data_IF_615359355686
#
_entry.id   IF_615359355686
#
_cell.length_a   1.000
_cell.length_b   1.000
_cell.length_c   1.000
_cell.angle_alpha   90.00
_cell.angle_beta   90.00
_cell.angle_gamma   90.00
#
_symmetry.space_group_name_H-M   'P 1'
#
loop_
_entity.id
_entity.type
_entity.pdbx_description
1 polymer ?
#
# COMPACT_ATOMS: atom_id res chain seq x y z
N UNK A 1 -37.93 -20.88 -15.23
CA UNK A 1 -37.89 -19.08 -15.22
C UNK A 1 -36.97 -18.24 -14.15
N UNK A 2 -36.32 -17.34 -14.74
CA UNK A 2 -35.57 -16.45 -13.80
C UNK A 2 -36.73 -16.21 -12.95
N UNK A 3 -36.10 -15.59 -11.55
CA UNK A 3 -37.03 -15.59 -10.59
C UNK A 3 -36.37 -14.01 -9.96
N UNK A 4 -36.85 -13.12 -10.12
CA UNK A 4 -36.77 -11.72 -9.87
C UNK A 4 -36.99 -11.41 -8.23
N UNK A 5 -36.29 -11.17 -7.32
CA UNK A 5 -36.40 -10.21 -6.20
C UNK A 5 -37.43 -8.84 -5.93
N UNK A 6 -36.65 -7.94 -7.06
CA UNK A 6 -36.85 -6.38 -7.25
C UNK A 6 -37.39 -6.45 -8.31
N UNK A 7 -38.44 -5.45 -8.41
CA UNK A 7 -39.30 -4.48 -9.68
C UNK A 7 -39.40 -3.19 -9.16
N UNK A 8 -39.96 -2.43 -10.03
CA UNK A 8 -40.84 -0.92 -9.88
C UNK A 8 -42.29 -0.95 -9.62
N UNK A 9 -42.55 -0.48 -8.70
CA UNK A 9 -44.10 -0.10 -8.54
C UNK A 9 -44.54 0.74 -9.63
N UNK A 10 -45.71 1.27 -9.40
CA UNK A 10 -46.33 2.13 -10.25
C UNK A 10 -46.05 3.36 -10.43
N UNK A 11 -45.65 3.78 -9.19
CA UNK A 11 -44.58 4.96 -8.85
C UNK A 11 -43.13 5.33 -9.33
N UNK A 12 -42.59 4.56 -10.05
CA UNK A 12 -41.50 4.17 -10.34
C UNK A 12 -40.39 3.94 -9.12
N UNK A 13 -41.23 3.25 -8.17
CA UNK A 13 -39.98 2.78 -6.56
C UNK A 13 -39.87 1.86 -6.70
N UNK A 14 -38.52 1.50 -6.15
CA UNK A 14 -37.92 0.21 -6.57
C UNK A 14 -38.37 -0.40 -5.08
N UNK A 15 -38.84 -1.86 -5.35
CA UNK A 15 -39.85 -2.47 -4.35
C UNK A 15 -39.02 -3.59 -4.01
N UNK A 16 -38.71 -4.49 -2.40
CA UNK A 16 -38.49 -5.70 -2.65
C UNK A 16 -40.21 -7.08 -2.52
N UNK A 17 -40.07 -8.16 -3.04
CA UNK A 17 -41.23 -8.98 -3.21
C UNK A 17 -41.20 -9.61 -1.99
N UNK A 18 -39.92 -9.36 -0.97
CA UNK A 18 -39.88 -10.13 0.56
C UNK A 18 -41.06 -9.40 1.24
N UNK A 19 -40.69 -7.74 1.03
CA UNK A 19 -41.18 -6.94 2.01
C UNK A 19 -43.01 -6.76 1.53
N UNK A 20 -43.44 -7.34 0.47
CA UNK A 20 -45.09 -7.16 0.05
C UNK A 20 -45.92 -8.20 0.80
N UNK A 21 -46.83 -7.46 0.97
CA UNK A 21 -48.11 -9.01 2.01
C UNK A 21 -48.72 -10.02 1.21
N UNK A 22 -48.84 -10.80 1.71
CA UNK A 22 -48.92 -12.14 1.32
C UNK A 22 -50.49 -11.79 0.27
N UNK A 23 -51.23 -11.17 0.69
CA UNK A 23 -52.68 -10.85 -0.03
C UNK A 23 -52.40 -9.55 -1.03
N UNK A 24 -52.44 -9.36 -1.97
CA UNK A 24 -52.05 -8.58 -3.19
C UNK A 24 -53.04 -8.25 -3.77
N UNK A 25 -54.63 -8.26 -3.19
CA UNK A 25 -56.00 -7.77 -4.09
C UNK A 25 -55.89 -6.42 -3.93
N UNK A 26 -55.71 -6.22 -5.15
CA UNK A 26 -55.66 -4.67 -5.38
C UNK A 26 -54.33 -4.50 -6.32
N UNK A 27 -53.10 -5.18 -6.44
CA UNK A 27 -52.10 -4.74 -7.15
C UNK A 27 -52.34 -5.41 -8.87
N UNK A 28 -53.20 -5.21 -9.10
CA UNK A 28 -53.55 -6.15 -10.37
C UNK A 28 -52.33 -5.49 -11.43
N UNK A 29 -51.61 -5.87 -11.83
CA UNK A 29 -50.64 -5.90 -13.50
C UNK A 29 -49.49 -4.29 -12.96
N UNK A 30 -49.04 -4.06 -11.75
CA UNK A 30 -48.55 -2.81 -11.39
C UNK A 30 -46.96 -2.61 -11.35
N UNK A 31 -46.39 -4.18 -11.27
CA UNK A 31 -45.21 -4.43 -11.19
C UNK A 31 -44.49 -4.18 -12.38
N UNK A 32 -43.15 -3.97 -12.86
CA UNK A 32 -42.54 -3.70 -13.98
C UNK A 32 -40.94 -3.88 -13.74
N UNK A 33 -40.58 -5.00 -14.66
CA UNK A 33 -39.25 -5.27 -14.67
C UNK A 33 -38.43 -4.27 -14.81
N UNK A 34 -37.52 -4.19 -14.01
CA UNK A 34 -36.33 -2.90 -14.28
C UNK A 34 -35.50 -3.44 -15.25
N UNK A 35 -35.01 -5.25 -15.92
CA UNK A 35 -34.36 -4.85 -16.83
C UNK A 35 -34.90 -4.18 -18.42
N UNK A 36 -36.16 -4.77 -18.55
CA UNK A 36 -37.05 -4.71 -19.88
C UNK A 36 -38.18 -3.79 -19.75
N UNK A 37 -38.76 -3.25 -18.63
CA UNK A 37 -40.22 -2.77 -18.45
C UNK A 37 -41.39 -3.24 -18.62
N UNK A 38 -41.19 -5.06 -18.92
CA UNK A 38 -42.09 -5.56 -19.51
C UNK A 38 -42.91 -5.68 -17.60
N UNK A 39 -44.12 -6.03 -18.05
CA UNK A 39 -45.08 -6.07 -16.47
C UNK A 39 -44.68 -7.47 -15.74
N UNK A 40 -44.43 -7.69 -14.72
CA UNK A 40 -44.22 -8.26 -13.22
C UNK A 40 -45.47 -8.99 -12.75
N UNK A 41 -45.25 -10.15 -12.93
CA UNK A 41 -46.65 -10.78 -11.68
C UNK A 41 -45.86 -10.90 -10.40
N UNK A 42 -46.16 -10.69 -8.97
CA UNK A 42 -45.61 -11.27 -8.12
C UNK A 42 -46.07 -12.04 -6.93
N UNK A 43 -45.27 -13.35 -6.86
CA UNK A 43 -45.65 -14.70 -6.80
C UNK A 43 -45.52 -14.76 -5.10
N UNK A 44 -46.00 -14.34 -4.37
CA UNK A 44 -46.42 -14.02 -2.77
C UNK A 44 -46.97 -14.98 -2.22
N UNK A 45 -47.88 -15.83 -2.70
CA UNK A 45 -49.07 -17.20 -2.12
C UNK A 45 -48.10 -18.22 -2.37
N UNK A 46 -46.80 -19.09 -2.25
CA UNK A 46 -46.06 -20.23 -2.46
C UNK A 46 -45.69 -20.82 -0.88
N UNK A 47 -46.45 -21.94 -0.64
CA UNK A 47 -46.03 -22.92 0.51
C UNK A 47 -44.25 -23.33 0.14
N UNK A 48 -44.23 -23.92 -0.60
CA UNK A 48 -42.71 -24.23 -1.23
C UNK A 48 -41.36 -23.32 -2.04
N UNK A 49 -42.20 -22.67 -2.84
CA UNK A 49 -41.06 -21.13 -3.60
C UNK A 49 -41.23 -19.70 -2.72
N UNK A 50 -40.22 -19.24 -2.61
CA UNK A 50 -39.76 -18.20 -1.94
C UNK A 50 -40.46 -17.12 -2.80
N UNK A 51 -40.82 -15.94 -2.34
CA UNK A 51 -41.40 -15.37 -3.02
C UNK A 51 -40.78 -14.31 -3.91
N UNK A 52 -41.26 -14.14 -5.31
CA UNK A 52 -40.58 -13.43 -6.51
C UNK A 52 -41.52 -12.99 -7.37
N UNK A 53 -40.78 -11.96 -8.12
CA UNK A 53 -41.99 -11.84 -9.17
C UNK A 53 -41.00 -12.49 -10.78
N UNK A 54 -41.78 -12.26 -11.16
CA UNK A 54 -41.79 -13.50 -12.83
C UNK A 54 -42.68 -12.49 -13.99
N UNK A 55 -41.92 -12.71 -14.97
CA UNK A 55 -42.79 -12.53 -16.21
C UNK A 55 -43.96 -12.97 -16.52
N UNK A 56 -45.10 -12.24 -17.15
CA UNK A 56 -46.08 -13.04 -17.99
C UNK A 56 -46.02 -13.58 -18.99
N UNK A 57 -46.52 -14.54 -19.40
CA UNK A 57 -46.37 -15.79 -20.29
C UNK A 57 -45.73 -15.31 -21.69
N UNK A 58 -44.51 -15.55 -22.27
CA UNK A 58 -44.42 -15.07 -23.49
C UNK A 58 -43.94 -13.90 -23.59
N UNK A 59 -43.76 -12.90 -22.29
CA UNK A 59 -42.76 -11.53 -22.15
C UNK A 59 -41.04 -11.64 -22.31
N UNK A 60 -40.77 -12.99 -22.02
CA UNK A 60 -39.61 -12.86 -21.35
C UNK A 60 -38.62 -12.84 -22.83
N UNK A 61 -38.68 -12.82 -24.23
CA UNK A 61 -37.80 -12.80 -25.06
C UNK A 61 -36.45 -11.96 -25.15
N UNK A 62 -37.09 -10.30 -24.36
CA UNK A 62 -36.20 -9.61 -24.51
C UNK A 62 -35.02 -9.29 -23.27
N UNK A 63 -36.11 -10.11 -22.37
CA UNK A 63 -35.29 -9.84 -20.71
C UNK A 63 -33.42 -10.49 -20.53
N UNK A 64 -33.05 -9.87 -20.40
CA UNK A 64 -31.57 -10.51 -19.93
C UNK A 64 -31.10 -9.81 -18.56
N UNK A 65 -31.18 -11.13 -17.94
CA UNK A 65 -30.46 -10.55 -16.42
C UNK A 65 -29.12 -10.13 -16.21
N UNK A 66 -27.91 -9.83 -17.45
CA UNK A 66 -27.23 -8.66 -16.83
C UNK A 66 -27.72 -7.34 -17.00
N UNK A 67 -29.07 -7.35 -17.80
CA UNK A 67 -29.47 -5.93 -17.88
C UNK A 67 -30.29 -5.33 -16.69
N UNK A 68 -30.77 -6.35 -15.66
CA UNK A 68 -31.45 -6.33 -14.85
C UNK A 68 -30.94 -6.02 -13.76
N UNK A 69 -29.47 -7.30 -13.12
CA UNK A 69 -28.33 -6.42 -12.50
C UNK A 69 -27.94 -4.95 -12.37
N UNK A 70 -27.32 -4.71 -13.42
CA UNK A 70 -27.09 -3.43 -13.79
C UNK A 70 -27.75 -2.12 -13.55
N UNK A 71 -29.19 -2.33 -13.92
CA UNK A 71 -29.99 -1.47 -14.03
C UNK A 71 -30.55 -1.54 -11.78
N UNK A 72 -30.50 -2.82 -11.24
CA UNK A 72 -31.11 -2.49 -10.08
C UNK A 72 -30.11 -1.67 -9.19
N UNK A 73 -28.52 -2.47 -9.56
CA UNK A 73 -26.98 -2.01 -8.77
C UNK A 73 -27.34 -0.31 -9.09
N UNK A 74 -26.83 -0.17 -10.22
CA UNK A 74 -27.05 1.40 -9.96
C UNK A 74 -28.16 2.30 -9.61
N UNK A 75 -29.40 1.97 -10.23
CA UNK A 75 -30.64 2.59 -9.19
C UNK A 75 -30.27 2.47 -7.53
N UNK A 76 -29.81 1.27 -7.10
CA UNK A 76 -29.67 0.78 -5.77
C UNK A 76 -28.69 1.93 -5.00
N UNK A 77 -27.91 2.20 -5.68
CA UNK A 77 -26.42 2.94 -5.54
C UNK A 77 -27.01 4.61 -5.30
N UNK A 78 -27.62 4.94 -6.47
CA UNK A 78 -28.30 6.71 -6.36
C UNK A 78 -28.90 6.41 -5.25
N UNK A 79 -30.08 5.75 -5.08
CA UNK A 79 -31.36 5.86 -3.96
C UNK A 79 -30.51 5.28 -2.63
N UNK A 80 -29.67 4.75 -2.20
CA UNK A 80 -28.83 4.64 -1.04
C UNK A 80 -28.12 5.74 -0.94
N UNK A 81 -26.94 6.12 -1.86
CA UNK A 81 -26.78 7.44 -1.61
C UNK A 81 -27.18 8.85 -1.22
N UNK A 82 -28.22 8.73 -1.83
CA UNK A 82 -28.94 10.08 -1.64
C UNK A 82 -29.80 10.14 -0.89
N UNK A 83 -30.23 8.90 -0.04
CA UNK A 83 -30.96 8.52 1.21
C UNK A 83 -29.41 9.27 2.42
N UNK A 84 -28.26 8.41 2.10
CA UNK A 84 -27.21 9.03 3.11
C UNK A 84 -27.39 10.42 3.41
N UNK A 85 -27.16 11.31 2.10
CA UNK A 85 -27.24 12.46 1.79
C UNK A 85 -28.36 13.67 3.12
N UNK A 86 -29.30 12.80 2.67
CA UNK A 86 -30.60 13.67 2.55
C UNK A 86 -30.56 13.39 4.39
N UNK A 87 -30.44 12.10 4.75
CA UNK A 87 -30.45 11.85 6.17
C UNK A 87 -28.89 11.97 7.09
N UNK A 88 -28.28 12.67 6.07
CA UNK A 88 -26.97 12.76 7.06
C UNK A 88 -26.06 11.51 7.50
N UNK A 89 -26.07 10.53 6.73
CA UNK A 89 -25.44 9.69 7.06
C UNK A 89 -24.11 8.85 6.33
N UNK A 90 -23.67 8.25 6.63
CA UNK A 90 -21.88 8.08 5.74
C UNK A 90 -21.94 6.86 4.70
N UNK A 91 -21.41 7.16 3.64
CA UNK A 91 -20.98 6.18 2.82
C UNK A 91 -19.74 5.54 2.71
N UNK A 92 -19.21 4.76 3.32
CA UNK A 92 -17.81 4.73 3.75
C UNK A 92 -17.33 3.82 2.61
N UNK A 93 -16.17 3.86 1.91
CA UNK A 93 -15.07 2.83 1.70
C UNK A 93 -13.91 2.89 2.62
N UNK A 94 -13.36 1.67 2.51
CA UNK A 94 -12.75 1.20 3.14
C UNK A 94 -11.21 0.74 2.24
N UNK A 95 -9.90 1.31 2.40
CA UNK A 95 -8.77 1.20 1.48
C UNK A 95 -7.56 0.72 2.42
N UNK A 96 -6.55 0.10 1.66
CA UNK A 96 -5.37 -0.63 2.77
C UNK A 96 -4.33 0.29 2.36
N UNK A 97 -3.82 0.85 3.26
CA UNK A 97 -2.53 1.96 2.85
C UNK A 97 -1.08 1.19 2.95
N UNK A 98 0.05 1.00 2.22
CA UNK A 98 1.30 0.60 2.42
C UNK A 98 1.42 1.50 3.44
N UNK A 99 2.49 1.40 4.69
CA UNK A 99 3.20 1.66 5.44
C UNK A 99 4.74 1.71 4.88
N UNK A 100 5.45 2.39 4.62
CA UNK A 100 6.54 2.82 3.84
C UNK A 100 7.22 3.93 4.48
N UNK A 101 8.57 3.48 5.21
CA UNK A 101 9.40 4.45 5.72
C UNK A 101 10.71 4.46 4.74
N UNK A 102 10.67 5.84 4.13
CA UNK A 102 11.74 6.21 3.16
C UNK A 102 13.18 6.96 4.17
N UNK A 103 12.83 7.40 5.22
CA UNK A 103 13.84 8.45 6.31
C UNK A 103 15.01 7.98 5.77
N UNK A 104 15.39 6.38 5.89
CA UNK A 104 16.68 6.18 5.55
C UNK A 104 16.78 5.23 4.50
N UNK A 105 16.42 6.13 3.59
CA UNK A 105 16.28 4.70 2.33
C UNK A 105 17.74 4.80 1.76
N UNK A 106 18.27 6.17 2.08
CA UNK A 106 19.18 6.84 1.00
C UNK A 106 20.51 5.92 1.47
N UNK A 107 20.78 5.75 2.93
CA UNK A 107 21.66 5.00 3.92
C UNK A 107 21.75 2.96 3.72
N UNK A 108 20.51 2.90 3.64
CA UNK A 108 20.06 1.60 3.63
C UNK A 108 20.80 0.82 2.02
N UNK A 109 20.04 1.85 0.93
CA UNK A 109 19.68 1.31 -0.57
C UNK A 109 18.30 0.74 -0.97
N UNK A 110 17.55 0.66 0.10
CA UNK A 110 15.64 0.22 0.45
C UNK A 110 15.66 0.91 0.98
N UNK A 111 14.30 0.97 1.20
CA UNK A 111 12.72 1.49 1.67
C UNK A 111 12.36 0.39 2.97
N UNK A 112 12.05 0.77 4.48
CA UNK A 112 11.69 -0.27 5.17
C UNK A 112 10.19 0.01 5.25
N UNK A 113 9.84 -1.20 5.06
CA UNK A 113 8.42 -2.14 4.71
C UNK A 113 7.68 -2.61 6.05
N UNK A 114 6.87 -1.79 6.70
CA UNK A 114 6.69 -2.04 7.97
C UNK A 114 5.23 -2.43 7.80
N UNK A 115 4.49 -3.08 6.64
CA UNK A 115 3.36 -3.50 6.32
C UNK A 115 2.43 -2.80 6.18
N UNK A 116 1.05 -2.98 6.27
CA UNK A 116 -0.47 -2.30 5.44
C UNK A 116 -0.97 -1.57 7.26
N UNK A 117 -1.49 -0.52 6.66
CA UNK A 117 -2.96 0.32 7.51
C UNK A 117 -4.43 0.24 6.45
N UNK A 118 -5.31 -0.36 6.98
CA UNK A 118 -6.66 0.22 6.21
C UNK A 118 -7.38 1.03 7.07
N UNK A 119 -7.79 2.32 5.71
CA UNK A 119 -8.28 3.23 6.32
C UNK A 119 -9.72 3.82 6.16
N UNK A 120 -10.40 3.79 6.39
CA UNK A 120 -12.20 4.59 6.43
C UNK A 120 -11.87 5.59 6.00
N UNK A 121 -12.83 6.07 5.16
CA UNK A 121 -13.48 7.13 4.43
C UNK A 121 -14.63 7.09 3.71
N UNK A 122 -15.13 8.59 4.48
CA UNK A 122 -16.55 8.97 4.08
C UNK A 122 -16.59 9.64 3.16
N UNK A 123 -17.37 9.05 1.92
CA UNK A 123 -17.62 9.52 0.71
C UNK A 123 -18.64 10.85 1.04
N UNK A 124 -19.75 10.95 1.49
CA UNK A 124 -20.41 11.64 1.56
C UNK A 124 -19.96 13.37 2.16
N UNK A 125 -18.68 13.24 3.11
CA UNK A 125 -17.87 14.02 3.25
C UNK A 125 -16.93 14.88 2.11
N UNK A 126 -17.27 14.57 0.78
CA UNK A 126 -16.20 14.87 0.42
C UNK A 126 -17.37 15.02 -1.09
N UNK A 127 -18.74 14.53 -1.47
CA UNK A 127 -19.23 14.58 -2.49
C UNK A 127 -20.58 14.89 -2.04
N UNK A 128 -21.44 15.93 -2.26
CA UNK A 128 -22.90 16.46 -1.74
C UNK A 128 -23.83 15.86 -3.10
N UNK A 129 -23.15 15.78 -4.48
CA UNK A 129 -23.97 15.51 -5.94
C UNK A 129 -24.06 13.79 -5.89
N UNK A 130 -25.33 13.52 -6.59
CA UNK A 130 -25.02 12.50 -7.27
C UNK A 130 -25.90 12.13 -8.52
N UNK A 131 -25.49 11.13 -9.77
CA UNK A 131 -26.19 11.69 -10.94
C UNK A 131 -25.75 10.07 -11.42
N UNK A 132 -27.19 10.15 -12.07
CA UNK A 132 -27.31 8.40 -12.80
C UNK A 132 -26.92 9.00 -14.68
N UNK A 133 -26.07 8.03 -15.17
CA UNK A 133 -25.71 7.89 -16.63
C UNK A 133 -24.86 9.42 -16.77
N UNK A 134 -24.41 10.76 -16.49
CA UNK A 134 -24.22 11.55 -16.71
C UNK A 134 -22.91 11.39 -17.90
N UNK A 135 -23.17 11.95 -18.88
CA UNK A 135 -22.04 12.09 -19.98
C UNK A 135 -21.25 13.25 -19.37
N UNK A 136 -20.08 12.94 -19.24
CA UNK A 136 -18.69 13.22 -19.00
C UNK A 136 -17.42 13.09 -19.57
N UNK A 137 -17.33 14.02 -20.87
CA UNK A 137 -16.08 14.30 -21.67
C UNK A 137 -16.25 13.39 -22.80
N UNK A 138 -15.20 12.41 -22.92
CA UNK A 138 -15.44 11.08 -23.76
C UNK A 138 -16.29 9.55 -22.95
N UNK A 139 -16.62 10.18 -21.63
CA UNK A 139 -17.26 8.62 -20.56
C UNK A 139 -18.20 9.36 -20.56
N UNK A 140 -19.19 7.62 -20.38
CA UNK A 140 -20.61 7.89 -19.96
C UNK A 140 -20.49 6.45 -18.75
N UNK A 141 -19.93 7.30 -17.44
CA UNK A 141 -20.22 6.24 -16.26
C UNK A 141 -21.73 5.98 -15.87
N UNK A 142 -21.49 4.83 -15.00
CA UNK A 142 -22.82 4.53 -14.70
C UNK A 142 -23.73 5.64 -13.23
N UNK A 143 -22.95 5.49 -12.28
CA UNK A 143 -23.18 7.02 -11.87
C UNK A 143 -21.99 7.57 -11.13
N UNK A 144 -22.01 9.21 -11.07
CA UNK A 144 -20.93 9.94 -10.94
C UNK A 144 -21.70 10.40 -9.53
N UNK A 145 -20.50 10.74 -8.58
CA UNK A 145 -20.48 11.69 -6.80
C UNK A 145 -19.72 12.54 -7.55
N UNK A 146 -20.06 13.52 -6.78
CA UNK A 146 -19.07 14.85 -7.39
C UNK A 146 -19.79 15.95 -6.07
N UNK A 147 -18.73 17.22 -5.80
CA UNK A 147 -18.45 17.90 -4.98
C UNK A 147 -19.41 19.10 -6.06
N UNK A 148 -20.40 19.47 -5.40
CA UNK A 148 -21.45 20.88 -6.18
C UNK A 148 -20.90 21.73 -5.84
N UNK A 149 -19.87 22.44 -5.32
CA UNK A 149 -18.90 23.37 -5.29
C UNK A 149 -17.53 23.00 -6.23
N UNK A 150 -17.60 21.81 -7.01
CA UNK A 150 -15.90 21.79 -7.00
C UNK A 150 -16.44 20.83 -7.94
N UNK A 151 -16.52 20.82 -9.49
CA UNK A 151 -16.68 20.03 -10.86
C UNK A 151 -15.43 18.95 -10.82
N UNK A 152 -14.08 19.36 -10.60
CA UNK A 152 -13.29 18.81 -10.95
C UNK A 152 -12.95 17.68 -9.57
N UNK A 153 -13.85 17.62 -8.75
CA UNK A 153 -14.33 16.65 -6.94
C UNK A 153 -15.15 15.73 -7.77
N UNK A 154 -14.82 14.65 -8.63
CA UNK A 154 -15.23 13.32 -8.85
C UNK A 154 -15.10 12.30 -8.77
N UNK A 155 -15.95 11.07 -8.47
CA UNK A 155 -15.40 9.83 -8.59
C UNK A 155 -16.88 9.35 -9.65
N UNK A 156 -16.32 8.30 -10.31
CA UNK A 156 -17.14 7.19 -11.29
C UNK A 156 -17.53 6.10 -10.41
N UNK A 157 -19.14 5.40 -10.09
CA UNK A 157 -18.83 4.57 -9.73
C UNK A 157 -19.72 3.61 -10.84
N UNK A 158 -19.00 2.40 -11.48
CA UNK A 158 -19.36 1.83 -12.58
C UNK A 158 -19.54 0.50 -12.20
N UNK A 159 -20.88 -0.62 -12.64
CA UNK A 159 -20.99 -1.70 -12.01
C UNK A 159 -20.85 -2.77 -13.28
N UNK A 160 -19.93 -3.47 -12.67
CA UNK A 160 -19.71 -4.79 -13.49
C UNK A 160 -20.59 -6.33 -13.14
N UNK A 161 -21.00 -6.65 -14.54
CA UNK A 161 -21.64 -8.02 -14.03
C UNK A 161 -21.11 -8.62 -14.93
N UNK A 162 -20.86 -8.81 -16.13
CA UNK A 162 -19.90 -9.52 -17.06
C UNK A 162 -19.03 -8.97 -17.48
N UNK A 163 -18.85 -8.26 -17.72
CA UNK A 163 -18.10 -7.68 -18.33
C UNK A 163 -17.26 -6.50 -17.52
N UNK A 164 -16.11 -6.35 -17.19
CA UNK A 164 -15.29 -5.48 -16.62
C UNK A 164 -15.11 -3.87 -17.08
N UNK A 165 -14.63 -2.70 -16.50
CA UNK A 165 -13.84 -1.97 -17.02
C UNK A 165 -13.25 -1.95 -18.35
N UNK A 166 -13.24 -1.06 -18.98
CA UNK A 166 -12.40 -0.99 -20.55
C UNK A 166 -11.17 -0.67 -19.95
N UNK A 167 -10.03 -1.28 -20.54
CA UNK A 167 -8.51 -0.33 -20.72
C UNK A 167 -8.48 1.54 -20.81
N UNK A 168 -9.02 1.65 -21.41
CA UNK A 168 -9.50 3.37 -21.68
C UNK A 168 -9.97 4.11 -20.31
N UNK A 169 -10.87 3.56 -19.98
CA UNK A 169 -11.25 4.05 -18.47
C UNK A 169 -10.29 3.79 -17.21
N UNK A 170 -9.81 2.25 -17.74
CA UNK A 170 -8.71 2.20 -16.35
C UNK A 170 -7.27 2.71 -16.49
N UNK A 171 -7.31 3.14 -18.12
CA UNK A 171 -6.01 4.07 -17.52
C UNK A 171 -5.92 5.86 -17.76
N UNK A 172 -7.76 6.16 -17.21
CA UNK A 172 -7.87 7.49 -17.41
C UNK A 172 -7.18 8.23 -16.03
N UNK A 173 -7.41 9.60 -15.67
CA UNK A 173 -7.09 9.76 -14.19
C UNK A 173 -8.10 10.08 -13.89
N UNK A 174 -9.19 9.25 -14.08
CA UNK A 174 -10.40 9.70 -12.95
C UNK A 174 -10.48 8.66 -11.91
N UNK A 175 -11.07 8.73 -10.86
CA UNK A 175 -11.40 8.40 -9.29
C UNK A 175 -12.36 7.14 -9.58
N UNK A 176 -12.05 5.83 -9.84
CA UNK A 176 -13.50 5.22 -10.11
C UNK A 176 -13.51 3.89 -9.15
N UNK A 177 -14.88 3.52 -8.54
CA UNK A 177 -15.33 2.48 -7.86
C UNK A 177 -16.06 1.53 -8.53
N UNK A 178 -15.38 0.54 -9.14
CA UNK A 178 -15.90 -1.06 -9.89
C UNK A 178 -16.55 -1.90 -8.44
N UNK A 179 -17.94 -1.81 -9.12
CA UNK A 179 -18.79 -2.60 -7.98
C UNK A 179 -18.81 -4.21 -9.11
N UNK A 180 -18.16 -5.23 -8.56
CA UNK A 180 -18.86 -6.57 -9.09
C UNK A 180 -20.28 -7.00 -8.32
N UNK A 181 -21.10 -6.92 -9.22
CA UNK A 181 -22.73 -7.62 -9.29
C UNK A 181 -23.00 -9.38 -10.04
N UNK A 182 -22.83 -9.94 -9.25
CA UNK A 182 -22.93 -11.62 -9.98
C UNK A 182 -24.03 -11.73 -9.32
N UNK A 183 -25.35 -11.50 -8.33
CA UNK A 183 -26.46 -11.75 -8.23
C UNK A 183 -27.19 -10.09 -7.35
N UNK A 184 -28.53 -10.92 -6.99
CA UNK A 184 -29.35 -9.87 -6.19
C UNK A 184 -29.21 -9.60 -5.02
N UNK A 185 -28.19 -10.62 -4.66
CA UNK A 185 -27.76 -10.73 -2.95
C UNK A 185 -26.30 -10.03 -2.82
N UNK A 186 -25.52 -9.27 -3.91
CA UNK A 186 -24.81 -8.41 -4.11
C UNK A 186 -25.32 -7.08 -4.03
N UNK A 187 -26.49 -6.82 -4.13
CA UNK A 187 -26.97 -5.59 -3.54
C UNK A 187 -26.81 -5.39 -2.39
N UNK A 188 -26.52 -6.05 -1.42
CA UNK A 188 -26.51 -5.90 -0.18
C UNK A 188 -25.26 -5.26 0.25
N UNK A 189 -24.03 -5.53 -0.59
CA UNK A 189 -23.02 -4.89 -1.03
C UNK A 189 -23.02 -2.97 -0.62
N UNK A 190 -24.13 -2.63 -1.44
CA UNK A 190 -24.29 -1.77 -1.76
C UNK A 190 -25.38 -0.77 -0.45
N UNK A 191 -26.43 -1.78 0.14
CA UNK A 191 -27.42 -1.47 1.06
C UNK A 191 -26.31 -0.70 2.41
N UNK A 192 -25.18 -1.88 2.39
CA UNK A 192 -24.61 -1.67 3.94
C UNK A 192 -23.85 -0.32 4.18
N UNK A 193 -23.97 0.58 3.03
CA UNK A 193 -23.33 1.91 2.91
C UNK A 193 -21.69 1.70 3.45
N UNK A 194 -21.48 0.29 3.13
CA UNK A 194 -19.51 0.34 3.34
C UNK A 194 -19.01 -0.49 1.97
N UNK A 195 -18.47 -0.05 1.28
CA UNK A 195 -17.79 -0.71 0.31
C UNK A 195 -16.36 -0.85 1.11
N UNK A 196 -15.53 -2.60 0.68
CA UNK A 196 -14.61 -2.59 0.70
C UNK A 196 -13.60 -3.40 -0.10
N UNK A 197 -11.99 -3.74 -0.52
CA UNK A 197 -11.53 -3.90 -1.24
C UNK A 197 -11.89 -5.25 -1.62
N UNK A 198 -12.62 -6.51 -0.85
CA UNK A 198 -12.97 -6.89 -1.05
C UNK A 198 -14.84 -6.97 -1.91
N UNK A 199 -15.18 -5.96 -1.90
CA UNK A 199 -16.91 -5.45 -1.95
C UNK A 199 -16.91 -4.99 -3.84
N UNK A 200 -15.67 -3.97 -4.07
CA UNK A 200 -15.35 -3.11 -5.06
C UNK A 200 -13.78 -3.01 -5.27
N UNK A 201 -13.35 -3.15 -6.65
CA UNK A 201 -12.13 -2.26 -6.96
C UNK A 201 -12.06 -0.62 -7.10
N UNK A 202 -10.80 -0.15 -6.11
CA UNK A 202 -10.74 0.90 -6.47
C UNK A 202 -9.96 1.75 -7.24
N UNK A 203 -10.04 2.18 -8.36
CA UNK A 203 -8.89 2.60 -9.26
C UNK A 203 -8.57 3.96 -9.36
N UNK A 204 -7.24 4.42 -9.60
CA UNK A 204 -6.81 5.95 -9.51
C UNK A 204 -7.33 6.68 -8.00
N UNK A 205 -7.57 5.67 -6.95
CA UNK A 205 -7.48 6.18 -5.68
C UNK A 205 -6.06 6.40 -5.04
N UNK A 206 -5.23 7.71 -4.89
CA UNK A 206 -4.11 7.71 -4.59
C UNK A 206 -3.73 6.67 -3.37
N UNK A 207 -3.60 5.74 -3.52
CA UNK A 207 -1.87 4.94 -2.43
C UNK A 207 -1.20 5.39 -2.23
N UNK A 208 -1.64 6.60 -1.78
CA UNK A 208 -0.23 7.51 -0.68
C UNK A 208 0.25 6.52 0.43
N UNK A 209 0.91 5.93 0.65
CA UNK A 209 1.62 5.40 1.79
C UNK A 209 1.04 5.77 3.08
N UNK A 210 0.72 5.28 4.22
CA UNK A 210 0.54 5.85 5.84
C UNK A 210 1.48 6.61 5.97
N UNK A 211 1.65 7.72 7.00
CA UNK A 211 2.27 8.20 7.67
C UNK A 211 2.91 7.24 8.29
N UNK A 212 4.20 7.26 8.52
CA UNK A 212 5.13 6.51 9.26
C UNK A 212 5.49 7.32 10.66
N UNK A 213 5.53 6.86 12.16
CA UNK A 213 6.09 7.67 12.72
C UNK A 213 7.86 7.11 13.09
N UNK A 214 8.44 8.29 13.79
CA UNK A 214 9.70 6.91 14.32
C UNK A 214 9.75 6.15 15.49
N UNK A 215 8.07 5.81 16.22
CA UNK A 215 7.87 4.59 16.82
C UNK A 215 7.95 3.49 16.30
N UNK A 216 7.26 3.81 14.87
CA UNK A 216 6.51 2.34 14.01
C UNK A 216 8.23 1.93 13.16
N UNK A 217 9.14 2.77 12.84
CA UNK A 217 10.12 2.88 11.47
C UNK A 217 11.20 1.70 12.32
N UNK A 218 11.16 0.44 11.75
CA UNK A 218 12.13 -0.49 12.70
C UNK A 218 13.25 -0.70 12.05
N UNK A 219 14.13 0.25 11.32
CA UNK A 219 15.16 0.88 11.03
C UNK A 219 15.79 1.61 12.08
N UNK A 220 14.98 2.58 12.79
CA UNK A 220 15.18 2.89 13.65
C UNK A 220 15.99 2.61 14.76
N UNK A 221 15.20 1.30 14.86
CA UNK A 221 15.24 0.67 16.08
C UNK A 221 17.12 -0.26 15.97
N UNK A 222 17.31 -0.56 15.49
CA UNK A 222 18.22 -1.32 14.69
C UNK A 222 19.61 -0.82 15.05
N UNK A 223 20.61 -1.32 15.58
CA UNK A 223 21.77 -0.59 15.71
C UNK A 223 22.61 -1.15 14.29
N UNK A 224 23.99 -0.48 13.83
CA UNK A 224 24.46 -0.10 12.78
C UNK A 224 26.10 -0.17 13.02
N UNK A 225 27.03 -0.84 12.42
CA UNK A 225 28.41 -0.20 12.40
C UNK A 225 28.40 0.69 11.08
N UNK A 226 29.09 2.13 11.04
CA UNK A 226 29.53 2.60 9.45
C UNK A 226 30.94 2.85 9.85
N UNK A 227 31.82 2.22 8.94
CA UNK A 227 32.96 2.49 8.94
C UNK A 227 33.35 3.71 8.43
N UNK A 228 33.94 4.80 8.66
CA UNK A 228 34.49 6.08 7.73
C UNK A 228 35.60 6.22 7.45
N UNK A 229 36.36 5.87 6.31
CA UNK A 229 37.62 6.20 5.99
C UNK A 229 37.74 7.44 5.13
N UNK A 230 38.32 8.81 6.17
CA UNK A 230 38.57 9.96 5.66
C UNK A 230 39.70 10.35 4.50
N UNK A 231 39.60 11.38 3.91
CA UNK A 231 40.24 11.98 2.79
C UNK A 231 42.26 11.87 3.17
N UNK A 232 41.94 12.29 4.36
CA UNK A 232 43.35 11.98 5.05
C UNK A 232 43.88 10.57 4.72
N UNK A 233 43.42 9.09 4.58
CA UNK A 233 43.24 8.38 4.56
C UNK A 233 43.08 7.39 6.27
N UNK A 234 43.05 8.12 7.03
CA UNK A 234 42.67 7.48 8.59
C UNK A 234 41.01 6.93 8.51
N UNK A 235 40.79 5.46 8.97
CA UNK A 235 39.65 5.03 9.09
C UNK A 235 39.14 5.04 10.34
N UNK A 236 37.89 5.33 10.86
CA UNK A 236 37.11 5.14 12.05
C UNK A 236 35.53 4.19 11.97
N UNK A 237 35.79 3.24 12.80
CA UNK A 237 34.39 2.95 12.86
C UNK A 237 33.34 3.32 14.22
N UNK A 238 32.22 3.52 13.69
CA UNK A 238 31.15 4.01 14.09
C UNK A 238 30.40 2.95 14.83
N UNK A 239 29.76 3.24 16.13
CA UNK A 239 28.52 2.15 16.39
C UNK A 239 27.53 2.83 17.02
N UNK A 240 25.82 2.66 15.77
CA UNK A 240 24.96 3.26 16.95
C UNK A 240 23.98 2.83 16.45
N UNK A 241 22.34 3.51 16.43
CA UNK A 241 21.72 4.14 15.55
C UNK A 241 21.81 4.48 14.10
N UNK A 242 20.41 4.74 13.41
CA UNK A 242 21.10 5.19 11.95
C UNK A 242 21.30 6.89 11.89
N UNK A 243 20.33 7.13 13.17
CA UNK A 243 19.97 8.69 13.67
C UNK A 243 21.06 9.24 13.80
N UNK A 244 21.46 9.06 14.92
CA UNK A 244 23.16 8.93 15.40
C UNK A 244 24.34 9.13 13.94
N UNK A 245 24.49 8.27 13.34
CA UNK A 245 25.07 7.42 12.23
C UNK A 245 25.02 8.86 11.34
N UNK A 246 23.88 8.84 11.23
CA UNK A 246 23.87 10.47 9.81
C UNK A 246 23.64 11.59 10.47
N UNK A 247 23.59 11.99 12.27
CA UNK A 247 23.96 13.36 12.10
C UNK A 247 25.66 13.12 12.20
N UNK A 248 26.46 12.04 12.45
CA UNK A 248 28.05 12.15 12.56
C UNK A 248 28.35 12.58 10.97
N UNK A 249 27.46 11.35 9.98
CA UNK A 249 27.56 11.06 8.30
C UNK A 249 27.75 13.33 7.78
N UNK A 250 26.87 13.35 8.32
CA UNK A 250 26.42 15.10 8.09
C UNK A 250 27.34 16.11 8.92
N UNK A 251 28.35 15.67 9.95
CA UNK A 251 29.29 16.16 10.12
C UNK A 251 30.88 16.18 9.38
N UNK A 252 31.10 15.12 9.02
CA UNK A 252 32.45 14.49 8.35
C UNK A 252 32.06 14.51 6.93
N UNK A 253 30.67 14.66 6.13
CA UNK A 253 30.48 14.39 4.63
C UNK A 253 31.69 14.87 3.61
N UNK A 254 31.86 16.11 3.99
CA UNK A 254 33.65 16.72 3.40
C UNK A 254 34.75 16.15 3.22
N UNK A 255 34.86 15.31 4.15
CA UNK A 255 36.19 14.69 4.94
C UNK A 255 36.26 13.10 4.75
N UNK A 256 35.20 12.74 4.13
CA UNK A 256 35.07 11.40 4.18
C UNK A 256 35.47 10.46 2.62
N UNK A 257 36.10 9.77 2.35
CA UNK A 257 36.34 9.30 0.66
C UNK A 257 35.28 7.76 0.50
N UNK A 258 35.34 7.40 1.80
CA UNK A 258 34.35 6.00 1.96
C UNK A 258 33.50 5.90 2.75
N UNK A 259 32.51 5.00 2.73
CA UNK A 259 31.54 4.85 4.04
C UNK A 259 31.41 3.24 3.35
N UNK A 260 31.00 2.73 4.66
CA UNK A 260 29.95 1.37 4.34
C UNK A 260 29.20 1.38 5.79
N UNK A 261 27.83 0.77 5.52
CA UNK A 261 27.41 0.64 6.49
C UNK A 261 26.64 -0.83 6.70
N UNK A 262 26.65 -1.66 7.50
CA UNK A 262 26.50 -2.75 7.96
C UNK A 262 25.70 -2.65 9.60
N UNK A 263 24.44 -3.73 9.42
CA UNK A 263 23.58 -3.83 10.39
C UNK A 263 24.31 -4.71 11.33
N UNK A 264 24.19 -4.45 12.68
CA UNK A 264 24.70 -5.24 14.00
C UNK A 264 23.79 -6.60 14.21
N UNK A 265 24.19 -7.35 14.45
CA UNK A 265 23.15 -9.00 14.13
C UNK A 265 23.92 -9.47 15.50
N UNK A 266 22.70 -9.56 16.51
CA UNK A 266 22.99 -9.94 17.77
C UNK A 266 22.97 -8.87 19.08
N UNK A 267 22.96 -9.75 20.22
CA UNK A 267 22.78 -8.64 21.76
C UNK A 267 24.26 -7.92 21.57
N UNK A 268 25.06 -7.29 20.78
CA UNK A 268 25.99 -7.14 20.65
C UNK A 268 26.62 -6.15 21.85
N UNK A 269 27.46 -6.96 22.83
CA UNK A 269 28.37 -6.35 23.58
C UNK A 269 29.33 -7.07 24.16
N UNK A 270 30.81 -6.98 23.30
CA UNK A 270 31.63 -5.80 24.03
C UNK A 270 33.07 -5.60 23.37
N UNK A 271 33.58 -4.14 23.47
CA UNK A 271 34.33 -4.03 22.91
C UNK A 271 34.98 -4.57 21.92
N UNK A 272 35.70 -5.49 22.43
CA UNK A 272 36.66 -6.98 21.60
C UNK A 272 35.99 -7.00 20.18
N UNK A 273 34.51 -7.24 20.06
CA UNK A 273 33.94 -7.82 18.81
C UNK A 273 33.50 -6.14 17.72
N UNK A 274 33.86 -5.19 18.43
CA UNK A 274 33.65 -3.94 17.31
C UNK A 274 35.17 -3.85 17.02
N UNK A 275 36.09 -4.31 17.40
CA UNK A 275 37.53 -4.43 17.35
C UNK A 275 37.78 -5.10 15.88
N UNK A 276 37.43 -6.39 16.23
CA UNK A 276 37.18 -7.60 15.11
C UNK A 276 36.38 -7.08 13.71
N UNK A 277 35.33 -6.43 14.01
CA UNK A 277 34.07 -5.84 12.64
C UNK A 277 35.18 -4.61 11.91
N UNK A 278 35.95 -3.58 12.85
CA UNK A 278 36.31 -2.51 11.92
C UNK A 278 37.26 -3.44 10.87
N UNK A 279 38.32 -4.63 11.59
CA UNK A 279 39.30 -5.10 10.76
C UNK A 279 38.50 -5.69 9.76
N UNK A 280 37.23 -6.38 9.51
CA UNK A 280 36.37 -6.90 8.86
C UNK A 280 36.29 -5.90 7.87
N UNK A 281 35.80 -5.02 8.18
CA UNK A 281 35.60 -3.93 7.48
C UNK A 281 36.26 -3.19 6.46
N UNK A 282 37.19 -3.08 7.04
CA UNK A 282 38.20 -2.00 6.39
C UNK A 282 39.34 -3.23 5.37
N UNK A 283 39.39 -4.57 5.61
CA UNK A 283 39.56 -5.52 4.57
C UNK A 283 38.45 -5.60 3.41
N UNK A 284 37.25 -5.97 3.79
CA UNK A 284 35.98 -5.77 2.62
C UNK A 284 36.58 -4.35 1.89
N UNK A 285 36.65 -3.53 2.47
CA UNK A 285 37.01 -1.99 1.58
C UNK A 285 38.07 -2.00 0.70
N UNK A 286 39.30 -2.50 0.96
CA UNK A 286 40.41 -3.18 0.54
C UNK A 286 39.74 -4.05 -0.91
N UNK A 287 39.36 -5.13 -0.26
CA UNK A 287 38.42 -6.18 -1.21
C UNK A 287 37.61 -5.22 -2.25
N UNK A 288 37.19 -4.63 -2.26
CA UNK A 288 36.52 -3.58 -2.85
C UNK A 288 37.40 -2.98 -4.26
N UNK A 289 38.81 -2.74 -3.79
CA UNK A 289 39.71 -2.10 -4.74
C UNK A 289 39.96 -0.78 -3.95
N UNK A 290 39.11 -0.28 -2.99
CA UNK A 290 39.89 0.86 -2.64
C UNK A 290 40.79 0.77 -1.23
N UNK A 291 41.66 1.74 -1.91
CA UNK A 291 43.49 1.68 -0.60
C UNK A 291 43.25 2.26 0.61
N UNK A 292 43.13 1.54 1.08
CA UNK A 292 43.13 1.72 2.71
C UNK A 292 44.77 1.52 3.64
N UNK A 293 44.85 2.15 4.31
CA UNK A 293 46.19 2.68 5.44
C UNK A 293 45.91 2.03 6.52
N UNK A 294 46.40 0.66 6.79
CA UNK A 294 45.73 0.95 8.33
C UNK A 294 46.59 -0.01 9.15
N UNK A 295 47.06 0.05 10.13
CA UNK A 295 48.20 -1.18 10.79
C UNK A 295 47.60 -2.02 10.95
N UNK A 296 46.56 -2.54 11.27
CA UNK A 296 45.85 -4.10 10.74
C UNK A 296 46.06 -4.49 9.93
N UNK A 297 46.25 -3.90 8.98
CA UNK A 297 46.41 -4.66 7.26
C UNK A 297 48.07 -5.24 7.05
N UNK A 298 48.88 -4.13 8.13
CA UNK A 298 50.33 -4.11 7.53
C UNK A 298 50.86 -5.46 7.94
N UNK A 299 51.19 -6.04 6.52
CA UNK A 299 52.14 -7.90 6.70
C UNK A 299 52.89 -7.30 7.76
N UNK A 300 53.49 -6.53 8.90
CA UNK A 300 54.55 -6.33 9.77
C UNK A 300 53.74 -6.10 11.12
N UNK A 301 52.62 -6.27 10.87
CA UNK A 301 51.61 -6.60 12.00
C UNK A 301 51.51 -7.16 13.14
N UNK A 302 51.57 -7.44 14.15
CA UNK A 302 51.34 -8.46 15.31
C UNK A 302 50.39 -7.91 16.56
N UNK A 303 49.45 -9.42 17.10
CA UNK A 303 48.40 -8.94 17.85
C UNK A 303 48.99 -8.09 19.03
N UNK A 304 48.71 -7.04 19.87
CA UNK A 304 49.45 -6.62 21.03
C UNK A 304 48.68 -7.67 21.86
N UNK A 305 48.66 -7.85 22.52
CA UNK A 305 48.12 -9.05 23.87
C UNK A 305 47.56 -8.17 25.52
N UNK A 306 48.48 -7.16 25.46
CA UNK A 306 48.37 -6.11 26.60
C UNK A 306 47.70 -5.89 27.01
N UNK A 307 46.48 -6.14 27.83
CA UNK A 307 45.38 -5.67 28.28
C UNK A 307 45.11 -4.06 28.80
N UNK A 308 46.40 -3.79 29.30
CA UNK A 308 46.63 -2.41 29.70
C UNK A 308 48.10 -1.48 28.35
N UNK A 309 48.10 -1.89 27.29
CA UNK A 309 48.43 -1.27 26.62
C UNK A 309 47.79 -0.24 25.81
N UNK A 310 47.46 1.15 25.51
CA UNK A 310 46.83 2.08 24.92
C UNK A 310 46.82 1.92 23.08
N UNK A 311 47.26 1.03 22.57
CA UNK A 311 47.74 0.53 21.33
C UNK A 311 47.35 -0.59 20.82
N UNK A 312 46.42 -0.92 19.82
CA UNK A 312 45.95 -2.49 19.50
C UNK A 312 47.14 -2.98 18.64
N UNK A 313 47.99 -2.28 18.02
CA UNK A 313 48.91 -2.89 17.23
C UNK A 313 50.20 -3.09 17.96
N UNK A 314 51.11 -4.64 17.28
CA UNK A 314 52.37 -3.96 18.01
C UNK A 314 53.08 -4.59 16.40
N UNK A 315 53.88 -3.49 16.02
CA UNK A 315 54.63 -3.28 15.18
C UNK A 315 56.17 -4.24 15.23
N UNK A 316 56.08 -4.99 14.39
CA UNK A 316 57.69 -5.79 14.05
C UNK A 316 58.91 -5.22 13.97
N UNK A 317 58.60 -4.00 12.88
CA UNK A 317 59.88 -3.56 12.38
C UNK A 317 60.25 -3.07 13.29
N UNK A 318 59.65 -1.77 14.22
CA UNK A 318 59.52 -0.85 14.97
C UNK A 318 59.86 -1.09 16.45
N UNK A 319 59.43 -2.81 16.89
CA UNK A 319 59.27 -3.18 17.92
C UNK A 319 58.24 -2.38 19.02
N UNK A 320 57.51 -1.56 19.07
CA UNK A 320 56.77 -0.67 19.59
C UNK A 320 54.87 -1.26 19.61
N UNK A 321 54.23 -0.91 20.03
CA UNK A 321 52.56 -0.15 19.83
C UNK A 321 52.51 0.63 18.72
N UNK A 322 51.32 0.10 18.47
CA UNK A 322 50.86 1.41 17.80
C UNK A 322 49.38 1.50 17.11
N UNK A 323 48.49 2.87 17.05
CA UNK A 323 47.50 2.96 16.71
C UNK A 323 47.40 2.51 15.37
N UNK A 324 45.98 2.53 15.28
CA UNK A 324 45.75 1.83 14.04
C UNK A 324 45.78 2.77 12.58
N UNK A 325 45.72 4.17 12.94
CA UNK A 325 45.42 4.73 11.95
C UNK A 325 47.37 5.42 12.02
N UNK A 326 48.44 4.99 12.76
CA UNK A 326 49.46 5.25 12.04
C UNK A 326 50.14 5.08 10.92
N UNK A 327 49.59 3.91 10.56
CA UNK A 327 49.81 3.41 8.80
C UNK A 327 49.96 4.57 7.35
N UNK A 328 48.96 5.50 7.81
CA UNK A 328 48.83 7.01 7.18
C UNK A 328 50.56 7.18 6.80
N UNK A 329 50.59 7.63 8.00
CA UNK A 329 52.37 8.43 7.69
C UNK A 329 53.20 7.61 7.54
N UNK A 330 53.52 6.62 7.70
CA UNK A 330 53.90 5.20 7.49
C UNK A 330 54.45 4.81 6.67
N UNK A 331 56.08 5.35 6.13
CA UNK A 331 56.81 4.74 4.84
C UNK A 331 57.36 3.20 4.79
N UNK A 332 57.02 2.76 6.34
CA UNK A 332 57.28 1.22 6.03
C UNK A 332 56.27 0.13 5.77
N UNK A 333 55.09 1.34 5.66
CA UNK A 333 53.50 -0.14 5.74
C UNK A 333 53.81 -0.59 4.59
N UNK A 334 53.45 -2.10 4.75
CA UNK A 334 53.26 -2.78 3.48
C UNK A 334 51.88 -3.50 3.67
N UNK A 335 51.23 -4.18 2.48
CA UNK A 335 50.58 -5.14 2.66
C UNK A 335 50.82 -6.43 1.79
N UNK A 336 50.64 -7.37 2.22
CA UNK A 336 51.01 -8.48 1.58
C UNK A 336 50.48 -8.71 0.36
N UNK A 337 50.82 -8.94 -0.81
CA UNK A 337 50.64 -8.98 -2.54
C UNK A 337 49.00 -10.16 -2.42
N UNK A 338 47.78 -9.96 -2.75
CA UNK A 338 47.14 -10.61 -3.04
C UNK A 338 47.99 -12.28 -3.84
N UNK A 339 48.17 -13.43 -3.19
CA UNK A 339 48.08 -14.87 -3.95
C UNK A 339 46.87 -14.64 -5.22
N UNK A 340 46.60 -14.18 -6.43
CA UNK A 340 46.09 -14.31 -7.26
C UNK A 340 45.80 -16.00 -7.02
N UNK A 341 44.62 -16.48 -6.50
CA UNK A 341 44.51 -18.08 -6.61
C UNK A 341 43.50 -18.05 -8.21
N UNK A 342 44.39 -18.49 -8.98
CA UNK A 342 43.59 -18.57 -10.42
C UNK A 342 42.79 -19.47 -10.10
#
# INVERSE_FOLDING_TARGET
>A
MPQFRYAYNRQNDLVDVLELPQDLSGFDDQFTCIGCGTPLIAKTKGEKREKHFAHKANQRATCSEETYLHKLAKTTFVQVYSDCLDNNEAFCIKLTHQKICTKFSGPLGHPCHIGTVTKEHDLTRYYDGVRLEPRDGAFVPDVIIYDTHDEAKKVYIEIAVTHFLSDEKRGSESRIIEIPIESENDIDKIRSKRLTESDASFINFENRNAPVTDAECECAKHLYFCLFIYESGKSFLEYGTLGELEAKRKKVAGSVRYESLVRATGQEAPFLEQGHRFVDLIEEARARGFPVKNCFLCRYAGRNWSPRAADPVYCKITKRTCGSNEAVQCDKFRVEARQDTR
#
